data_IF_313577613269
#
_entry.id   IF_313577613269
#
_cell.length_a   1.000
_cell.length_b   1.000
_cell.length_c   1.000
_cell.angle_alpha   90.00
_cell.angle_beta   90.00
_cell.angle_gamma   90.00
#
_symmetry.space_group_name_H-M   'P 1'
#
loop_
_entity.id
_entity.type
_entity.pdbx_description
1 polymer ?
#
# COMPACT_ATOMS: atom_id res chain seq x y z
N UNK A 1 0.07 -11.03 -11.23
CA UNK A 1 -0.62 -10.45 -11.83
C UNK A 1 0.00 -9.06 -12.49
N UNK A 2 0.54 -8.50 -11.70
CA UNK A 2 1.89 -7.26 -12.67
C UNK A 2 2.18 -8.00 -13.67
N UNK A 3 3.42 -8.82 -13.03
CA UNK A 3 4.64 -9.52 -13.83
C UNK A 3 3.60 -9.96 -15.35
N UNK A 4 2.73 -10.74 -14.98
CA UNK A 4 1.94 -11.67 -16.15
C UNK A 4 1.50 -10.56 -17.13
N UNK A 5 0.96 -9.36 -16.90
CA UNK A 5 0.55 -8.12 -17.67
C UNK A 5 1.76 -7.81 -18.70
N UNK A 6 3.24 -7.29 -17.78
CA UNK A 6 4.04 -6.61 -18.48
C UNK A 6 4.63 -7.94 -19.40
N UNK A 7 4.85 -9.14 -19.40
CA UNK A 7 4.97 -10.12 -19.90
C UNK A 7 4.36 -10.28 -21.19
N UNK A 8 2.90 -9.86 -21.23
CA UNK A 8 1.90 -9.93 -22.50
C UNK A 8 2.30 -8.96 -23.13
N UNK A 9 2.30 -7.74 -22.32
CA UNK A 9 2.80 -6.70 -23.03
C UNK A 9 3.76 -6.41 -23.96
N UNK A 10 5.10 -6.94 -23.31
CA UNK A 10 6.73 -7.62 -24.32
C UNK A 10 6.31 -8.28 -24.92
N UNK A 11 5.33 -9.33 -25.26
CA UNK A 11 5.49 -10.72 -25.82
C UNK A 11 4.59 -10.20 -27.52
N UNK A 12 3.38 -8.70 -26.94
CA UNK A 12 2.85 -8.65 -28.04
C UNK A 12 3.75 -7.17 -28.81
N UNK A 13 4.66 -6.72 -28.36
CA UNK A 13 5.64 -6.56 -29.15
C UNK A 13 6.96 -7.27 -29.89
N UNK A 14 6.69 -8.40 -29.37
CA UNK A 14 7.25 -9.36 -29.90
C UNK A 14 8.81 -9.23 -29.22
N UNK A 15 9.32 -8.51 -28.17
CA UNK A 15 10.31 -8.67 -27.39
C UNK A 15 10.52 -9.73 -26.47
N UNK A 16 11.77 -10.69 -26.53
CA UNK A 16 12.01 -11.59 -25.74
C UNK A 16 12.05 -11.37 -24.61
N UNK A 17 11.38 -12.76 -24.05
CA UNK A 17 11.30 -12.46 -22.32
C UNK A 17 11.77 -13.96 -21.80
N UNK A 18 12.63 -13.75 -21.18
CA UNK A 18 13.51 -14.75 -20.60
C UNK A 18 12.88 -14.90 -18.94
N UNK A 19 12.76 -16.19 -18.68
CA UNK A 19 12.87 -16.89 -16.77
C UNK A 19 13.92 -16.79 -16.85
N UNK A 20 14.10 -15.56 -15.56
CA UNK A 20 15.80 -16.14 -15.09
C UNK A 20 15.82 -16.19 -13.40
N UNK A 21 14.69 -16.77 -12.83
CA UNK A 21 14.20 -16.79 -11.66
C UNK A 21 12.98 -17.03 -10.66
N UNK A 22 12.25 -18.61 -11.68
CA UNK A 22 11.30 -19.49 -10.58
C UNK A 22 10.53 -18.88 -11.02
N UNK A 23 9.63 -17.86 -12.31
CA UNK A 23 8.15 -16.99 -11.83
C UNK A 23 8.63 -15.57 -11.82
N UNK A 24 9.47 -15.22 -10.60
CA UNK A 24 9.42 -14.32 -10.14
C UNK A 24 10.08 -12.84 -11.03
N UNK A 25 11.49 -13.73 -11.45
CA UNK A 25 12.01 -12.53 -12.26
C UNK A 25 12.58 -12.95 -13.76
N UNK A 26 12.47 -11.87 -14.58
CA UNK A 26 12.34 -12.25 -15.92
C UNK A 26 13.21 -11.15 -16.43
N UNK A 27 13.84 -11.62 -17.86
CA UNK A 27 14.84 -10.44 -18.85
C UNK A 27 13.76 -10.55 -20.16
N UNK A 28 13.41 -9.00 -20.34
CA UNK A 28 12.92 -8.80 -21.47
C UNK A 28 14.30 -7.73 -22.39
N UNK A 29 13.78 -8.11 -23.76
CA UNK A 29 14.90 -7.90 -24.51
C UNK A 29 16.36 -8.65 -24.02
N UNK A 30 17.58 -8.51 -25.04
CA UNK A 30 18.81 -8.71 -24.92
C UNK A 30 19.58 -8.04 -24.76
N UNK A 31 20.85 -8.15 -24.26
CA UNK A 31 22.16 -7.40 -24.15
C UNK A 31 22.42 -6.07 -23.72
N UNK A 32 22.34 -4.90 -24.58
CA UNK A 32 22.48 -4.10 -23.40
C UNK A 32 20.79 -3.27 -23.25
N UNK A 33 20.17 -3.56 -24.46
CA UNK A 33 18.88 -3.46 -23.94
C UNK A 33 18.20 -4.32 -23.23
N UNK A 34 18.49 -5.08 -22.80
CA UNK A 34 17.60 -5.79 -21.91
C UNK A 34 17.37 -5.30 -20.49
N UNK A 35 16.19 -5.80 -19.72
CA UNK A 35 15.64 -4.93 -18.51
C UNK A 35 15.08 -6.26 -17.79
N UNK A 36 16.11 -6.20 -16.71
CA UNK A 36 15.27 -6.93 -15.89
C UNK A 36 14.17 -6.85 -14.71
N UNK A 37 13.23 -7.19 -14.59
CA UNK A 37 12.05 -6.95 -13.87
C UNK A 37 11.77 -8.28 -12.84
N UNK A 38 11.19 -7.75 -11.44
CA UNK A 38 10.32 -8.33 -10.45
C UNK A 38 9.27 -7.89 -10.27
N UNK A 39 8.11 -8.40 -10.32
CA UNK A 39 6.68 -7.72 -10.18
C UNK A 39 6.42 -6.79 -11.39
N UNK A 40 6.59 -5.19 -10.84
CA UNK A 40 6.78 -4.15 -11.37
C UNK A 40 7.99 -2.91 -11.04
N UNK A 41 9.10 -3.57 -10.47
CA UNK A 41 10.46 -3.04 -10.40
C UNK A 41 11.18 -3.36 -11.55
N UNK A 42 11.57 -2.36 -11.64
CA UNK A 42 12.51 -2.58 -13.36
C UNK A 42 14.45 -2.60 -12.71
N UNK A 43 15.21 -2.86 -13.38
CA UNK A 43 16.95 -2.75 -13.01
C UNK A 43 17.04 -1.21 -13.30
N UNK A 44 16.13 -0.60 -13.36
CA UNK A 44 16.45 1.01 -13.69
C UNK A 44 15.98 1.47 -12.48
N UNK A 45 14.93 1.06 -11.59
CA UNK A 45 14.98 1.55 -10.22
C UNK A 45 15.92 1.45 -9.33
N UNK A 46 16.15 2.64 -8.73
CA UNK A 46 17.10 2.67 -7.94
C UNK A 46 17.10 2.42 -6.57
N UNK A 47 18.31 1.65 -5.96
CA UNK A 47 17.82 0.52 -4.80
C UNK A 47 17.20 1.25 -3.61
N UNK A 48 18.60 3.00 -3.12
CA UNK A 48 17.55 3.87 -2.51
C UNK A 48 16.06 4.40 -2.82
N UNK A 49 15.74 4.23 -4.03
CA UNK A 49 14.27 4.65 -4.25
C UNK A 49 13.45 3.80 -3.51
N UNK A 50 13.84 2.03 -3.92
CA UNK A 50 12.77 1.11 -3.12
C UNK A 50 12.74 1.55 -1.65
N UNK A 51 13.75 1.40 -1.03
CA UNK A 51 14.23 1.68 0.42
C UNK A 51 13.10 2.94 0.90
N UNK A 52 13.34 4.15 0.58
CA UNK A 52 12.63 5.39 0.80
C UNK A 52 11.06 4.61 0.73
N UNK A 53 10.34 4.43 -0.45
CA UNK A 53 9.35 3.97 -0.82
C UNK A 53 8.58 2.64 0.92
N UNK A 54 9.79 1.52 0.67
CA UNK A 54 9.30 1.22 1.80
C UNK A 54 9.04 1.42 3.51
N UNK A 55 9.94 2.39 3.38
CA UNK A 55 9.64 3.20 5.13
C UNK A 55 8.58 5.06 4.40
N UNK A 56 7.29 4.35 5.51
CA UNK A 56 6.56 5.66 5.43
C UNK A 56 6.80 6.69 5.81
N UNK A 57 7.62 7.03 6.99
CA UNK A 57 8.20 8.03 7.37
C UNK A 57 9.17 8.36 6.45
N UNK A 58 10.42 8.14 6.27
CA UNK A 58 10.61 8.88 5.00
C UNK A 58 10.50 9.01 3.95
N UNK A 59 9.17 7.94 3.16
CA UNK A 59 8.86 9.07 2.60
C UNK A 59 8.11 10.19 2.37
N UNK A 60 6.80 9.97 3.63
CA UNK A 60 6.18 11.08 4.05
C UNK A 60 7.30 12.60 4.35
N UNK A 61 8.13 12.45 4.99
CA UNK A 61 9.36 13.72 5.25
C UNK A 61 10.05 13.99 4.07
N UNK A 62 10.56 13.03 2.60
CA UNK A 62 11.12 13.55 1.61
C UNK A 62 9.63 14.33 0.74
N UNK A 63 8.46 13.93 0.96
CA UNK A 63 7.01 14.85 0.18
C UNK A 63 7.04 16.02 1.08
N UNK A 64 7.09 16.29 2.29
CA UNK A 64 6.86 17.27 2.99
C UNK A 64 8.25 18.42 2.39
N UNK A 65 9.54 17.68 2.72
CA UNK A 65 10.82 18.64 2.40
C UNK A 65 9.96 19.62 0.98
N UNK A 66 9.19 18.57 0.14
CA UNK A 66 9.10 19.35 -1.32
C UNK A 66 7.55 19.92 -1.14
N UNK A 67 7.10 20.39 0.01
CA UNK A 67 6.29 21.12 0.07
C UNK A 67 4.33 20.42 -0.62
N UNK A 68 4.91 18.94 -0.63
CA UNK A 68 3.96 18.48 -0.95
C UNK A 68 3.03 17.88 0.49
N UNK A 69 1.25 17.88 0.23
CA UNK A 69 0.49 17.61 0.99
C UNK A 69 0.69 16.12 1.81
N UNK A 70 1.36 15.94 3.11
CA UNK A 70 0.94 15.14 3.75
C UNK A 70 0.25 14.29 4.71
N UNK A 71 -0.01 13.44 5.55
CA UNK A 71 -1.16 13.38 6.46
C UNK A 71 -0.38 13.23 7.61
N UNK A 72 -0.09 14.43 8.39
CA UNK A 72 0.17 14.72 9.58
C UNK A 72 0.62 13.64 10.88
N UNK A 73 1.60 13.14 11.06
CA UNK A 73 1.91 11.84 11.99
C UNK A 73 3.78 12.01 12.06
N UNK A 74 2.94 10.64 12.96
CA UNK A 74 4.81 10.36 13.77
C UNK A 74 4.73 9.09 13.91
N UNK A 75 6.36 8.75 14.58
CA UNK A 75 6.13 7.20 15.28
C UNK A 75 6.00 7.47 16.58
N UNK A 76 5.48 6.40 17.30
CA UNK A 76 5.06 6.15 18.54
C UNK A 76 5.92 4.94 18.96
N UNK A 77 6.05 4.95 20.30
CA UNK A 77 7.22 4.15 20.73
C UNK A 77 6.62 3.28 21.98
N UNK A 78 5.37 3.89 23.18
CA UNK A 78 5.01 3.70 23.99
C UNK A 78 3.19 4.18 24.56
N UNK A 79 2.47 3.97 25.14
CA UNK A 79 1.50 4.41 25.28
C UNK A 79 0.95 5.76 25.77
N UNK A 80 2.40 6.49 26.60
CA UNK A 80 2.12 7.77 26.51
C UNK A 80 2.64 8.60 25.43
N UNK A 81 3.60 8.41 24.91
CA UNK A 81 3.83 8.63 23.11
C UNK A 81 2.77 8.89 22.53
N UNK A 82 2.03 7.88 22.52
CA UNK A 82 0.85 7.78 21.32
C UNK A 82 -0.69 8.65 21.83
N UNK A 83 -0.63 8.32 22.80
CA UNK A 83 -1.85 9.59 23.61
C UNK A 83 -1.65 11.21 23.35
N UNK A 84 -0.04 11.09 23.65
CA UNK A 84 0.39 12.72 23.61
C UNK A 84 0.10 13.25 21.84
N UNK A 85 0.29 12.02 21.06
CA UNK A 85 0.53 12.61 19.59
C UNK A 85 -1.16 12.47 18.88
N UNK A 86 -1.64 11.49 19.57
CA UNK A 86 -3.14 11.66 18.98
C UNK A 86 -3.83 13.20 19.56
N UNK A 87 -3.19 12.96 21.30
CA UNK A 87 -4.30 14.92 21.53
C UNK A 87 -3.65 16.27 20.36
N UNK A 88 -2.45 15.97 20.20
CA UNK A 88 -1.53 16.91 19.23
C UNK A 88 -2.18 16.89 17.82
N UNK A 89 -2.56 15.65 17.21
CA UNK A 89 -3.20 15.67 15.88
C UNK A 89 -4.75 15.84 15.85
N UNK A 90 -5.22 15.40 16.78
CA UNK A 90 -6.76 15.45 16.89
C UNK A 90 -7.47 13.92 16.50
N UNK A 91 -8.45 13.87 17.08
CA UNK A 91 -9.18 12.25 16.67
C UNK A 91 -9.79 13.09 14.95
N UNK A 92 -10.62 11.47 14.54
CA UNK A 92 -10.00 11.02 13.94
C UNK A 92 -8.68 10.62 13.88
N UNK A 93 -7.91 9.07 14.01
CA UNK A 93 -6.54 9.20 13.47
C UNK A 93 -6.12 7.67 13.09
N UNK A 94 -4.84 7.11 12.59
CA UNK A 94 -4.62 5.92 11.47
C UNK A 94 -4.00 5.80 12.81
N UNK A 95 -3.59 3.92 12.95
CA UNK A 95 -2.23 3.79 13.48
C UNK A 95 -2.33 2.21 12.53
N UNK A 96 -0.87 2.72 11.85
CA UNK A 96 -0.53 1.28 11.63
C UNK A 96 1.19 0.88 11.46
N UNK A 97 1.68 -0.02 11.06
CA UNK A 97 2.95 -0.18 10.93
C UNK A 97 3.92 0.55 10.05
N UNK A 98 5.02 1.18 10.36
CA UNK A 98 6.08 1.88 9.87
C UNK A 98 6.30 1.09 7.82
N UNK A 99 6.62 0.02 8.38
CA UNK A 99 6.81 -0.65 7.29
C UNK A 99 5.99 -1.55 6.79
N UNK A 100 5.84 -2.37 5.68
CA UNK A 100 4.85 -3.45 5.20
C UNK A 100 4.29 -2.65 4.35
N UNK A 101 3.12 -3.64 3.86
CA UNK A 101 2.45 -3.51 2.37
C UNK A 101 1.01 -3.82 2.61
N UNK A 102 -0.47 -4.29 1.70
CA UNK A 102 -1.63 -4.71 1.51
C UNK A 102 -2.43 -4.26 2.64
N UNK A 103 -1.88 -3.13 3.15
CA UNK A 103 -3.48 -2.87 4.41
C UNK A 103 -3.06 -3.79 5.44
N UNK A 104 -1.76 -4.47 5.86
CA UNK A 104 -1.39 -5.32 6.78
C UNK A 104 -1.46 -4.37 8.22
N UNK A 105 -2.01 -4.82 9.23
CA UNK A 105 -2.14 -4.03 10.53
C UNK A 105 -2.68 -2.05 10.46
N UNK A 106 -2.98 -1.87 9.56
CA UNK A 106 -3.65 -0.46 9.29
C UNK A 106 -4.82 -1.00 10.06
N UNK A 107 -5.04 0.43 10.76
CA UNK A 107 -6.65 0.43 11.67
C UNK A 107 -6.73 2.07 11.49
N UNK A 108 -7.77 2.38 10.70
CA UNK A 108 -8.36 4.07 10.55
C UNK A 108 -9.37 3.96 11.27
N UNK A 109 -9.93 5.16 11.20
CA UNK A 109 -11.03 6.12 11.58
C UNK A 109 -10.77 5.83 13.17
N UNK A 110 -9.95 5.66 13.80
CA UNK A 110 -9.77 5.54 15.69
C UNK A 110 -10.46 6.82 15.60
N UNK A 111 -11.38 6.80 16.68
CA UNK A 111 -12.08 7.96 17.14
C UNK A 111 -12.47 8.19 18.87
N UNK A 112 -11.19 7.45 19.78
CA UNK A 112 -11.37 7.63 20.91
C UNK A 112 -10.33 7.18 21.69
N UNK A 113 -9.49 7.20 22.62
CA UNK A 113 -8.38 7.03 23.45
C UNK A 113 -8.52 5.36 24.06
N UNK A 114 -9.61 5.13 24.25
CA UNK A 114 -9.90 3.58 24.61
C UNK A 114 -9.76 2.78 23.79
N UNK A 115 -10.20 2.89 22.47
CA UNK A 115 -9.81 2.20 20.83
C UNK A 115 -8.39 2.50 20.68
N UNK A 116 -8.09 3.51 20.38
CA UNK A 116 -6.28 3.60 20.39
C UNK A 116 -5.52 2.48 21.49
N UNK A 117 -5.92 2.89 22.76
CA UNK A 117 -4.85 1.88 23.25
C UNK A 117 -5.03 0.71 22.96
N UNK A 118 -6.58 -0.05 22.60
CA UNK A 118 -6.20 -1.31 22.34
C UNK A 118 -6.12 -1.88 21.29
N UNK A 119 -6.38 -0.96 19.96
CA UNK A 119 -5.45 -1.40 18.92
C UNK A 119 -3.49 -1.33 18.81
N UNK A 120 -3.11 -0.19 19.85
CA UNK A 120 -2.00 -0.11 19.63
C UNK A 120 -1.25 -1.38 20.14
N UNK A 121 -1.48 -1.99 21.68
CA UNK A 121 -1.88 -3.09 22.19
C UNK A 121 -2.02 -4.48 21.32
N UNK A 122 -2.31 -4.18 20.30
CA UNK A 122 -2.70 -5.84 19.42
C UNK A 122 -1.53 -4.97 18.73
N UNK A 123 -1.34 -3.87 17.81
CA UNK A 123 -0.22 -3.73 17.08
C UNK A 123 1.41 -4.02 17.73
N UNK A 124 1.60 -3.63 18.53
CA UNK A 124 2.91 -4.14 19.33
C UNK A 124 3.07 -5.34 19.42
N UNK A 125 2.60 -6.25 19.32
CA UNK A 125 2.36 -7.67 19.81
C UNK A 125 3.17 -8.74 18.02
N UNK A 126 2.58 -7.49 17.16
CA UNK A 126 3.10 -8.20 15.68
C UNK A 126 4.08 -6.96 15.26
N UNK A 127 4.25 -5.95 15.54
CA UNK A 127 5.03 -4.79 14.68
C UNK A 127 5.54 -4.04 15.44
N UNK A 128 7.09 -3.72 15.19
CA UNK A 128 8.10 -3.14 16.47
C UNK A 128 7.56 -1.52 16.16
N UNK A 129 7.61 -1.35 14.98
CA UNK A 129 7.42 0.45 14.91
C UNK A 129 5.90 0.76 14.05
N UNK A 130 5.45 1.58 14.78
CA UNK A 130 4.07 1.69 14.91
C UNK A 130 4.48 3.65 14.45
N UNK A 131 2.95 4.00 13.80
CA UNK A 131 2.75 4.82 13.17
C UNK A 131 1.66 5.82 13.87
N UNK A 132 1.33 6.71 14.16
CA UNK A 132 0.04 7.32 14.07
C UNK A 132 -0.19 8.45 12.91
N UNK A 133 -1.39 8.55 12.47
CA UNK A 133 -1.59 9.41 11.67
C UNK A 133 -2.85 9.81 11.80
N UNK A 134 -3.10 11.27 11.33
CA UNK A 134 -4.34 11.89 10.87
C UNK A 134 -5.08 11.02 10.03
N UNK A 135 -6.51 10.67 10.25
CA UNK A 135 -7.32 10.05 9.44
C UNK A 135 -7.87 11.35 8.41
N UNK A 136 -8.06 11.20 7.30
CA UNK A 136 -8.59 12.04 6.21
C UNK A 136 -9.88 11.11 5.43
N UNK A 137 -10.56 12.01 5.17
CA UNK A 137 -12.37 11.51 4.72
C UNK A 137 -11.36 11.74 3.16
N UNK A 138 -12.03 11.08 2.11
CA UNK A 138 -11.46 11.19 0.81
C UNK A 138 -11.85 10.32 -0.02
N UNK A 139 -11.75 9.97 -1.11
CA UNK A 139 -12.39 8.98 -2.00
C UNK A 139 -10.45 8.56 -2.15
N UNK A 140 -9.38 6.95 -2.51
CA UNK A 140 -8.59 6.94 -2.90
C UNK A 140 -8.52 6.34 -4.19
N UNK A 141 -7.28 6.86 -4.63
CA UNK A 141 -6.97 6.86 -6.22
C UNK A 141 -5.60 6.21 -5.99
N UNK A 142 -5.43 5.11 -7.61
CA UNK A 142 -4.34 4.96 -7.54
C UNK A 142 -3.81 5.54 -8.53
N UNK A 143 -2.58 6.43 -8.84
CA UNK A 143 -1.93 6.83 -10.07
C UNK A 143 -0.78 5.66 -10.31
N UNK A 144 -0.76 4.98 -11.27
CA UNK A 144 0.24 4.65 -12.29
C UNK A 144 1.04 5.60 -12.75
N UNK A 145 2.67 5.66 -12.76
CA UNK A 145 3.30 6.61 -13.34
C UNK A 145 4.60 5.56 -13.98
N UNK A 146 4.86 5.83 -15.39
CA UNK A 146 5.74 5.54 -16.31
C UNK A 146 6.19 6.01 -17.16
N UNK A 147 8.08 6.41 -16.55
CA UNK A 147 8.40 7.28 -17.64
C UNK A 147 8.27 8.76 -16.74
N UNK A 148 8.09 9.48 -15.90
CA UNK A 148 7.42 10.05 -15.27
C UNK A 148 6.18 11.07 -16.01
N UNK A 149 5.51 9.94 -16.68
CA UNK A 149 4.15 10.16 -17.20
C UNK A 149 2.93 9.13 -16.62
N UNK A 150 1.48 10.14 -16.29
CA UNK A 150 0.64 9.67 -15.84
C UNK A 150 0.15 8.58 -16.86
N UNK A 151 0.59 7.18 -16.93
CA UNK A 151 -0.54 6.41 -17.58
C UNK A 151 -1.57 5.58 -17.09
N UNK A 152 -1.92 5.80 -16.26
CA UNK A 152 -3.45 5.44 -15.31
C UNK A 152 -3.77 5.80 -14.20
N UNK A 153 -5.44 6.23 -13.93
CA UNK A 153 -5.59 6.44 -13.07
C UNK A 153 -6.86 5.92 -12.60
N UNK A 154 -6.94 5.26 -11.10
CA UNK A 154 -7.87 4.39 -10.70
C UNK A 154 -8.28 4.31 -9.27
N UNK A 155 -9.96 4.70 -9.00
CA UNK A 155 -10.24 4.74 -7.65
C UNK A 155 -10.60 3.54 -7.23
N UNK A 156 -10.18 3.39 -6.27
CA UNK A 156 -9.80 2.93 -5.31
C UNK A 156 -11.50 2.72 -4.68
N UNK A 157 -12.01 1.51 -5.00
CA UNK A 157 -13.50 1.21 -3.76
C UNK A 157 -13.30 0.15 -3.13
N UNK A 158 -13.48 0.11 -1.52
CA UNK A 158 -13.38 -0.72 -0.94
C UNK A 158 -14.80 -1.80 -1.16
N UNK A 159 -14.20 -2.99 -0.88
CA UNK A 159 -15.15 -4.04 -1.23
C UNK A 159 -16.05 -4.05 -0.16
N UNK A 160 -17.69 -4.25 -0.68
CA UNK A 160 -19.02 -4.08 -0.28
C UNK A 160 -20.49 -4.89 -0.54
N UNK A 161 -21.14 -5.03 0.38
CA UNK A 161 -22.14 -6.06 -0.19
C UNK A 161 -23.05 -5.37 0.15
N UNK A 162 -24.39 -5.20 -0.85
CA UNK A 162 -25.28 -5.09 -0.85
C UNK A 162 -26.34 -6.30 -0.58
N UNK A 163 -27.29 -6.09 0.64
CA UNK A 163 -28.19 -6.76 0.86
C UNK A 163 -29.32 -6.66 0.26
N UNK A 164 -29.78 -8.32 0.07
CA UNK A 164 -30.96 -8.74 -0.84
C UNK A 164 -32.47 -9.17 0.03
N UNK A 165 -32.14 -8.93 0.72
CA UNK A 165 -33.21 -8.98 1.69
C UNK A 165 -33.93 -10.60 1.94
N UNK A 166 -32.85 -11.74 1.46
CA UNK A 166 -33.14 -12.99 1.00
C UNK A 166 -32.11 -13.61 1.96
N UNK A 167 -30.72 -13.13 2.10
CA UNK A 167 -29.30 -14.10 1.72
C UNK A 167 -28.59 -13.29 3.04
N UNK A 168 -28.03 -14.28 4.26
CA UNK A 168 -27.28 -13.46 5.36
C UNK A 168 -25.68 -12.90 4.63
N UNK A 169 -25.75 -12.13 5.40
CA UNK A 169 -23.77 -11.84 4.87
C UNK A 169 -22.72 -12.73 4.57
N UNK A 170 -22.78 -13.33 5.15
CA UNK A 170 -21.98 -15.00 4.90
C UNK A 170 -22.37 -15.54 3.11
N UNK A 171 -23.36 -15.49 3.38
CA UNK A 171 -23.67 -16.34 1.74
C UNK A 171 -23.49 -15.09 0.45
N UNK A 172 -23.95 -13.76 0.94
CA UNK A 172 -23.10 -12.99 0.16
C UNK A 172 -21.58 -12.41 -0.13
N UNK A 173 -20.96 -12.58 0.63
CA UNK A 173 -19.68 -13.08 0.97
C UNK A 173 -19.20 -13.81 -0.12
N UNK A 174 -19.70 -15.65 0.30
CA UNK A 174 -19.41 -16.76 -0.88
C UNK A 174 -19.55 -16.40 -1.96
N UNK A 175 -21.06 -15.74 -2.25
CA UNK A 175 -21.18 -15.60 -3.23
C UNK A 175 -20.18 -14.82 -4.57
N UNK A 176 -19.66 -13.60 -4.09
CA UNK A 176 -18.83 -12.66 -4.65
C UNK A 176 -17.66 -13.37 -5.00
N UNK A 177 -17.42 -13.92 -4.03
CA UNK A 177 -15.79 -14.63 -4.00
C UNK A 177 -16.26 -15.78 -4.72
N UNK A 178 -17.11 -16.52 -5.53
CA UNK A 178 -17.09 -17.42 -6.12
C UNK A 178 -17.42 -17.07 -7.31
N UNK A 179 -17.58 -15.75 -8.15
CA UNK A 179 -17.64 -14.84 -9.03
C UNK A 179 -16.81 -14.78 -9.45
N UNK A 180 -15.73 -14.51 -8.65
CA UNK A 180 -14.47 -13.71 -8.89
C UNK A 180 -13.56 -14.81 -9.83
N UNK A 181 -13.68 -16.32 -9.47
CA UNK A 181 -13.04 -17.01 -9.85
C UNK A 181 -13.28 -17.96 -11.30
#
# INVERSE_FOLDING_TARGET
PSTAEIIKGAEKFNMPVIDIGNGDFYQIGYGKQGRCIEAAITSETRCVAVDISCDKLITKKLLDIQNLPVARGQKVSNVLDLLRAADEIGYPVVLKPQFGSKGKGVFVDIRSKKELVKTYDYLKNQFKDIIIEKYHEGDDFRVCIVNNEVVAVSKRIPPFIIGDGLKNIEQLVEEINSAEN
#
